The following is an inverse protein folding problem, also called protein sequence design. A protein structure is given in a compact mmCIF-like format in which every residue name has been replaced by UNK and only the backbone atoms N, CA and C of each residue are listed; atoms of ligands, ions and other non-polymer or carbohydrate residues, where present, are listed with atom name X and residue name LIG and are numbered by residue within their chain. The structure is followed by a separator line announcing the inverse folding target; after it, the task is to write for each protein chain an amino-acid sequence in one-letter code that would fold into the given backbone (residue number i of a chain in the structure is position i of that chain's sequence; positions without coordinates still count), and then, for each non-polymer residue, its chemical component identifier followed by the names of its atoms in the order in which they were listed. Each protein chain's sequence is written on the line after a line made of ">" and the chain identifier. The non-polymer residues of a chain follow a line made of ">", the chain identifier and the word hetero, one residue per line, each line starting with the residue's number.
data_IF_640575770395
#
_entry.id   IF_640575770395
#
_cell.length_a   1.000
_cell.length_b   1.000
_cell.length_c   1.000
_cell.angle_alpha   90.00
_cell.angle_beta   90.00
_cell.angle_gamma   90.00
#
_symmetry.space_group_name_H-M   'P 1'
#
loop_
_entity.id
_entity.type
_entity.pdbx_description
1 polymer ?
#
# COMPACT_ATOMS: atom_id res chain seq x y z
N UNK A 1 -1.63 36.62 -4.24
CA UNK A 1 -1.81 36.10 -2.98
C UNK A 1 -1.99 34.57 -3.01
N UNK A 2 -1.83 33.41 -4.19
CA UNK A 2 -1.67 32.27 -4.14
C UNK A 2 -0.42 31.82 -3.35
N UNK A 3 0.42 32.61 -2.91
CA UNK A 3 1.64 31.72 -2.03
C UNK A 3 0.97 32.27 -0.71
N UNK A 4 0.18 32.78 -0.66
CA UNK A 4 -0.56 32.53 1.21
C UNK A 4 -1.77 31.23 1.39
N UNK A 5 -1.82 31.46 0.49
CA UNK A 5 -3.17 29.89 0.29
C UNK A 5 -2.42 28.74 0.37
N UNK A 6 -1.01 28.65 -0.34
CA UNK A 6 0.01 27.25 -0.30
C UNK A 6 1.02 27.11 1.39
N UNK A 7 0.75 28.40 1.62
CA UNK A 7 1.53 28.62 3.18
C UNK A 7 0.76 28.09 3.75
N UNK A 8 -0.98 28.33 4.03
CA UNK A 8 -1.41 27.69 5.24
C UNK A 8 -1.79 26.07 4.64
N UNK A 9 -1.96 25.95 3.90
CA UNK A 9 -2.32 24.61 3.60
C UNK A 9 -0.76 23.94 3.82
N UNK A 10 0.50 24.17 3.54
CA UNK A 10 1.56 23.31 4.44
C UNK A 10 1.49 23.26 6.34
N UNK A 11 1.13 24.55 6.83
CA UNK A 11 1.25 24.54 8.19
C UNK A 11 0.52 23.75 8.98
N UNK A 12 -1.63 23.56 8.35
CA UNK A 12 -1.80 22.80 8.77
C UNK A 12 -1.73 21.30 8.52
N UNK A 13 -1.41 20.76 7.37
CA UNK A 13 -0.82 19.63 6.75
C UNK A 13 -0.54 18.52 8.29
N UNK A 14 0.74 18.65 9.44
CA UNK A 14 1.06 17.94 10.19
C UNK A 14 -0.09 17.79 11.01
N UNK A 15 -1.47 18.58 10.80
CA UNK A 15 -3.10 18.40 11.97
C UNK A 15 -3.78 18.35 11.06
N UNK A 16 -3.80 17.34 9.83
CA UNK A 16 -4.66 16.25 9.29
C UNK A 16 -5.11 15.35 10.00
N UNK A 17 -6.53 15.16 9.90
CA UNK A 17 -7.05 13.65 10.42
C UNK A 17 -6.37 12.30 9.52
N UNK A 18 -6.29 11.33 9.83
CA UNK A 18 -5.67 10.14 9.23
C UNK A 18 -5.67 10.01 7.99
N UNK A 19 -7.02 9.78 8.06
CA UNK A 19 -7.71 9.85 6.49
C UNK A 19 -7.28 11.00 5.38
N UNK A 20 -6.13 11.74 5.51
CA UNK A 20 -6.12 13.08 4.73
C UNK A 20 -4.48 12.91 4.95
N UNK A 21 -3.79 11.84 5.72
CA UNK A 21 -2.54 11.27 5.99
C UNK A 21 -2.56 9.91 4.78
N UNK A 22 -3.66 9.52 4.72
CA UNK A 22 -3.83 8.14 4.02
C UNK A 22 -3.60 8.66 2.36
N UNK A 23 -4.69 9.61 2.23
CA UNK A 23 -4.57 10.16 0.84
C UNK A 23 -2.80 10.35 0.43
N UNK A 24 -2.42 11.53 1.61
CA UNK A 24 -1.16 11.54 1.22
C UNK A 24 0.09 10.40 1.20
N UNK A 25 0.10 9.46 2.00
CA UNK A 25 0.28 8.40 1.30
C UNK A 25 0.95 7.69 2.31
N UNK A 26 0.90 6.85 3.25
CA UNK A 26 1.90 5.98 3.95
C UNK A 26 3.19 5.41 3.01
N UNK A 27 4.30 5.75 3.89
CA UNK A 27 5.69 4.98 3.34
C UNK A 27 5.92 3.65 4.01
N UNK A 28 5.52 2.93 2.99
CA UNK A 28 5.87 1.11 3.59
C UNK A 28 7.53 0.66 2.81
N UNK A 29 7.93 1.08 1.85
CA UNK A 29 9.21 0.93 1.94
C UNK A 29 9.79 2.19 0.83
N UNK A 30 10.95 2.26 0.70
CA UNK A 30 11.94 3.44 0.16
C UNK A 30 10.84 3.86 -1.34
N UNK A 31 10.50 2.81 -1.53
CA UNK A 31 10.02 3.06 -3.11
C UNK A 31 8.88 3.05 -3.50
N UNK A 32 7.77 2.67 -2.43
CA UNK A 32 6.65 2.53 -2.10
C UNK A 32 5.42 2.90 -1.30
N UNK A 33 4.48 3.50 -1.49
CA UNK A 33 3.31 4.25 -0.44
C UNK A 33 2.24 3.23 -0.90
N UNK A 34 1.38 3.48 0.53
CA UNK A 34 0.28 2.63 0.57
C UNK A 34 -0.95 4.26 0.38
N UNK A 35 -1.41 4.86 -0.46
CA UNK A 35 -2.37 5.46 -0.85
C UNK A 35 -3.94 5.36 -0.74
N UNK A 36 -4.95 6.09 0.01
CA UNK A 36 -6.15 5.84 -0.26
C UNK A 36 -6.94 7.00 -1.18
N UNK A 37 -7.61 6.50 -2.00
CA UNK A 37 -8.54 6.63 -3.55
C UNK A 37 -9.17 7.95 -2.93
N UNK A 38 -9.28 8.64 -3.34
CA UNK A 38 -9.59 10.25 -3.10
C UNK A 38 -11.51 10.20 -2.48
N UNK A 39 -12.20 9.64 -3.18
CA UNK A 39 -13.48 9.25 -2.62
C UNK A 39 -14.18 8.08 -2.59
N UNK A 40 -12.91 6.67 -2.05
CA UNK A 40 -13.47 5.33 -1.96
C UNK A 40 -12.78 5.09 -0.50
N UNK A 41 -13.32 4.03 -0.18
CA UNK A 41 -12.80 3.69 1.09
C UNK A 41 -11.84 2.51 0.28
N UNK A 42 -11.11 2.81 -0.43
CA UNK A 42 -9.83 2.35 -1.18
C UNK A 42 -8.47 2.81 -1.35
N UNK A 43 -8.11 1.64 -0.78
CA UNK A 43 -6.13 1.79 -0.92
C UNK A 43 -5.45 1.31 -2.31
N UNK A 44 -4.25 1.66 -2.05
CA UNK A 44 -3.53 1.01 -3.82
C UNK A 44 -2.24 1.70 -3.05
N UNK A 45 -1.20 0.58 -4.32
CA UNK A 45 0.29 0.57 -3.76
C UNK A 45 0.55 1.55 -4.50
N UNK A 46 1.39 2.74 -4.49
CA UNK A 46 1.98 3.90 -5.39
C UNK A 46 3.46 4.11 -5.22
N UNK A 47 3.73 4.24 -6.52
CA UNK A 47 5.44 4.95 -5.96
C UNK A 47 6.26 6.22 -5.39
N UNK A 48 7.06 6.72 -5.39
CA UNK A 48 7.06 7.85 -4.86
C UNK A 48 6.55 9.09 -5.54
N UNK A 49 6.44 9.08 -7.06
CA UNK A 49 5.63 10.26 -7.23
C UNK A 49 3.99 9.55 -7.37
N UNK A 50 3.77 9.09 -6.73
CA UNK A 50 2.43 9.12 -6.45
C UNK A 50 1.18 8.36 -7.47
N UNK A 51 2.54 7.46 -8.46
CA UNK A 51 1.68 6.62 -9.62
C UNK A 51 1.34 5.53 -8.75
N UNK A 52 0.07 4.69 -9.45
CA UNK A 52 -0.61 3.69 -8.82
C UNK A 52 -0.14 2.53 -9.60
N UNK A 53 0.72 1.73 -8.92
CA UNK A 53 1.11 0.52 -9.07
C UNK A 53 0.15 -0.85 -9.27
N UNK A 54 -0.35 -0.81 -8.44
CA UNK A 54 -1.52 -1.67 -8.03
C UNK A 54 -2.59 -1.59 -6.72
N UNK A 55 -4.07 -1.93 -7.51
CA UNK A 55 -4.95 -1.13 -6.85
C UNK A 55 -5.15 -2.46 -5.71
N UNK A 56 -6.32 -1.93 -4.99
CA UNK A 56 -7.18 -2.86 -3.88
C UNK A 56 -6.26 -3.79 -2.87
N UNK A 57 -5.44 -2.78 -2.01
CA UNK A 57 -4.41 -2.84 -0.84
C UNK A 57 -4.99 -3.02 0.37
N UNK A 58 -4.82 -3.82 0.94
CA UNK A 58 -5.42 -4.06 2.31
C UNK A 58 -4.45 -4.41 3.49
N UNK A 59 -3.60 -5.75 3.09
CA UNK A 59 -3.30 -6.34 3.25
C UNK A 59 -1.69 -6.48 2.59
N UNK A 60 -0.60 -6.64 3.45
CA UNK A 60 0.65 -6.72 2.06
C UNK A 60 1.43 -7.34 2.94
N UNK A 61 2.89 -8.05 2.23
CA UNK A 61 4.16 -8.90 2.92
C UNK A 61 4.83 -8.11 1.71
N UNK A 62 6.05 -7.87 2.62
CA UNK A 62 7.12 -7.14 1.76
C UNK A 62 8.34 -8.43 2.04
N UNK A 63 8.84 -8.57 0.93
CA UNK A 63 10.03 -9.19 0.46
C UNK A 63 11.56 -8.55 -0.06
N UNK A 64 12.40 -9.48 -0.17
CA UNK A 64 13.28 -8.40 -0.80
C UNK A 64 13.33 -8.37 -2.28
N UNK A 65 12.09 -9.16 -3.09
CA UNK A 65 12.12 -9.08 -4.49
C UNK A 65 10.46 -8.52 -4.61
N UNK A 66 9.94 -8.87 -3.58
CA UNK A 66 8.13 -8.50 -4.14
C UNK A 66 7.54 -7.96 -2.76
N UNK A 67 6.63 -7.19 -3.41
CA UNK A 67 5.39 -6.91 -2.46
C UNK A 67 4.26 -7.19 -3.16
N UNK A 68 3.72 -7.93 -1.46
CA UNK A 68 2.34 -8.91 -2.04
C UNK A 68 1.27 -8.76 -1.68
N UNK A 69 -0.27 -9.01 -1.71
CA UNK A 69 -1.09 -9.15 -0.41
C UNK A 69 -2.46 -9.08 -1.35
N UNK A 70 -3.80 -8.72 -0.38
CA UNK A 70 -4.43 -8.47 -1.11
C UNK A 70 -5.79 -7.59 -0.80
N UNK A 71 -7.05 -7.28 -1.02
CA UNK A 71 -7.35 -6.36 -0.82
C UNK A 71 -8.48 -6.14 0.32
N UNK A 72 -8.34 -7.41 1.29
CA UNK A 72 -9.00 -7.21 2.52
C UNK A 72 -10.00 -8.11 3.02
N UNK A 73 -9.98 -9.28 2.01
CA UNK A 73 -10.62 -10.62 2.63
C UNK A 73 -10.30 -11.72 2.12
N UNK A 74 -10.24 -12.65 2.86
CA UNK A 74 -9.34 -14.48 2.58
C UNK A 74 -11.10 -14.90 1.94
N UNK A 75 -11.73 -14.42 1.01
CA UNK A 75 -12.54 -14.57 0.03
C UNK A 75 -12.20 -15.32 -1.47
N UNK A 76 -13.58 -15.84 -1.94
CA UNK A 76 -12.99 -16.24 -3.47
C UNK A 76 -12.80 -15.05 -4.29
N UNK A 77 -13.62 -13.99 -3.70
CA UNK A 77 -13.46 -12.88 -4.65
C UNK A 77 -12.50 -11.80 -4.36
N UNK A 78 -11.84 -11.74 -3.46
CA UNK A 78 -10.23 -11.39 -3.15
C UNK A 78 -10.03 -10.98 -4.25
N UNK A 79 -9.12 -9.78 -4.51
CA UNK A 79 -8.49 -9.62 -5.64
C UNK A 79 -6.65 -9.49 -4.97
N UNK A 80 -6.39 -9.97 -5.45
CA UNK A 80 -4.46 -9.64 -5.28
C UNK A 80 -3.75 -8.88 -6.15
N UNK A 81 -2.89 -8.68 -5.12
CA UNK A 81 -1.30 -8.04 -5.74
C UNK A 81 0.02 -8.34 -5.96
N UNK A 82 0.55 -8.18 -6.74
CA UNK A 82 2.06 -8.48 -6.56
C UNK A 82 2.77 -7.04 -7.24
N UNK A 83 3.83 -6.89 -6.73
CA UNK A 83 4.59 -5.60 -7.50
C UNK A 83 6.14 -6.66 -6.98
N UNK A 84 6.50 -6.37 -8.30
CA UNK A 84 8.23 -7.31 -8.56
C UNK A 84 9.13 -5.61 -8.42
N UNK A 85 9.70 -5.90 -7.14
CA UNK A 85 10.62 -4.18 -7.10
C UNK A 85 11.98 -4.60 -7.54
N UNK A 86 12.06 -5.49 -8.42
CA UNK A 86 13.02 -5.35 -9.82
C UNK A 86 13.03 -4.64 -10.45
N UNK A 87 11.71 -4.79 -11.64
CA UNK A 87 11.40 -4.63 -12.42
C UNK A 87 10.67 -3.35 -12.13
N UNK A 88 10.47 -3.09 -10.78
CA UNK A 88 9.36 -1.84 -10.57
C UNK A 88 7.97 -2.07 -11.13
N UNK A 89 7.62 -3.19 -11.60
CA UNK A 89 6.27 -3.43 -12.22
C UNK A 89 5.08 -4.22 -11.12
N UNK A 90 3.97 -3.58 -11.27
CA UNK A 90 3.25 -3.96 -10.16
C UNK A 90 1.63 -5.00 -11.11
N UNK A 91 0.93 -5.74 -10.61
CA UNK A 91 -0.14 -6.48 -11.30
C UNK A 91 -1.10 -6.41 -10.43
N UNK A 92 -2.45 -6.50 -10.63
CA UNK A 92 -3.31 -7.06 -10.12
C UNK A 92 -4.01 -8.40 -10.63
N UNK A 93 -4.54 -9.31 -9.57
CA UNK A 93 -4.71 -10.58 -9.96
C UNK A 93 -6.28 -10.89 -9.52
N UNK A 94 -7.00 -11.81 -9.75
CA UNK A 94 -8.06 -12.39 -9.13
C UNK A 94 -7.99 -13.71 -8.06
N UNK A 95 -8.68 -13.66 -7.32
CA UNK A 95 -8.27 -14.87 -6.25
C UNK A 95 -7.29 -16.12 -6.28
N UNK A 96 -7.97 -16.99 -7.65
CA UNK A 96 -6.53 -18.07 -8.63
C UNK A 96 -5.89 -17.85 -9.36
N UNK A 97 -5.73 -17.12 -10.11
CA UNK A 97 -4.74 -16.18 -10.46
C UNK A 97 -3.80 -15.80 -9.67
N UNK A 98 -3.72 -14.81 -8.50
CA UNK A 98 -2.67 -14.60 -7.34
C UNK A 98 -2.32 -15.73 -6.82
N UNK A 99 -3.31 -17.03 -6.57
CA UNK A 99 -2.41 -17.85 -5.52
C UNK A 99 -1.66 -18.58 -6.78
N UNK A 100 -2.02 -18.69 -8.03
CA UNK A 100 -1.23 -19.15 -8.96
C UNK A 100 0.06 -18.83 -9.26
N UNK A 101 0.05 -17.55 -9.57
CA UNK A 101 1.31 -16.49 -9.52
C UNK A 101 2.09 -16.63 -8.33
N UNK A 102 1.66 -16.33 -7.01
CA UNK A 102 2.83 -16.79 -6.02
C UNK A 102 3.23 -18.14 -6.27
N UNK A 103 2.90 -19.53 -6.45
CA UNK A 103 2.67 -20.59 -6.61
C UNK A 103 4.49 -20.67 -7.60
N UNK A 104 4.01 -20.08 -8.82
CA UNK A 104 5.14 -19.69 -10.07
C UNK A 104 6.42 -19.13 -9.17
N UNK A 105 5.81 -17.86 -8.66
CA UNK A 105 7.51 -17.30 -8.13
C UNK A 105 7.98 -17.95 -6.89
N UNK A 106 7.27 -18.60 -6.40
CA UNK A 106 8.28 -19.21 -5.08
C UNK A 106 7.60 -18.21 -3.48
N UNK A 107 6.83 -17.78 -3.81
CA UNK A 107 5.90 -16.95 -2.71
C UNK A 107 4.97 -17.51 -2.25
N UNK A 108 5.15 -17.48 -0.44
CA UNK A 108 4.19 -17.91 0.15
C UNK A 108 3.09 -16.76 0.39
N UNK A 109 1.87 -18.11 0.70
CA UNK A 109 0.56 -17.38 0.93
C UNK A 109 0.79 -16.46 1.92
N UNK A 110 0.39 -15.00 2.15
CA UNK A 110 0.53 -14.54 3.20
C UNK A 110 0.43 -14.49 4.43
N UNK A 111 1.24 -15.23 5.21
CA UNK A 111 0.87 -15.44 6.48
C UNK A 111 1.50 -14.45 7.50
N UNK A 112 2.06 -13.41 7.06
CA UNK A 112 2.82 -12.56 8.22
C UNK A 112 2.47 -11.53 6.90
N UNK A 113 1.57 -10.79 7.63
CA UNK A 113 1.49 -9.37 6.86
C UNK A 113 1.14 -7.95 7.83
N UNK A 114 1.55 -6.87 7.26
CA UNK A 114 0.75 -5.62 8.03
C UNK A 114 -0.93 -5.06 6.96
N UNK A 115 -1.46 -4.47 8.02
CA UNK A 115 -2.30 -4.06 7.26
C UNK A 115 -2.95 -2.44 7.24
N UNK A 116 -4.01 -2.18 6.47
CA UNK A 116 -5.01 -0.62 6.85
C UNK A 116 -4.79 -0.48 8.14
N UNK A 117 -5.23 -0.97 8.96
CA UNK A 117 -5.83 -1.08 10.49
C UNK A 117 -4.31 -0.97 11.32
N UNK A 118 -3.44 -1.31 11.07
CA UNK A 118 -1.85 -1.30 11.42
C UNK A 118 -1.23 0.01 11.21
N UNK A 119 -1.51 0.46 10.18
CA UNK A 119 -0.81 1.93 9.91
C UNK A 119 -2.28 2.80 10.42
N UNK A 120 -3.57 2.51 10.51
CA UNK A 120 -4.38 3.81 11.26
C UNK A 120 -4.28 3.62 13.03
N UNK A 121 -4.08 2.71 13.52
CA UNK A 121 -4.28 2.42 15.18
C UNK A 121 -2.39 2.51 15.47
N UNK A 122 -1.60 2.92 14.47
CA UNK A 122 -0.34 3.23 14.93
C UNK A 122 0.54 1.74 15.59
N UNK A 123 0.04 0.56 14.98
CA UNK A 123 0.62 -1.05 15.86
C UNK A 123 1.58 -0.94 15.57
N UNK A 124 2.36 -2.00 16.01
CA UNK A 124 3.93 -2.27 15.20
C UNK A 124 3.79 -2.95 14.35
N UNK A 125 4.24 -2.65 12.97
CA UNK A 125 4.56 -3.06 11.42
C UNK A 125 5.38 -4.66 11.99
N UNK A 126 4.77 -5.12 11.14
CA UNK A 126 5.41 -6.59 10.85
C UNK A 126 6.88 -6.31 10.07
N UNK A 127 6.75 -5.18 8.86
CA UNK A 127 7.64 -4.50 8.59
C UNK A 127 7.89 -3.57 8.54
N UNK A 128 8.78 -2.76 9.74
CA UNK A 128 9.26 -1.65 9.54
C UNK A 128 9.47 -1.19 8.35
N UNK A 129 9.74 0.34 8.42
CA UNK A 129 10.32 1.09 7.35
C UNK A 129 11.82 1.19 8.06
N UNK A 130 12.54 0.78 7.13
CA UNK A 130 14.16 0.76 7.07
C UNK A 130 14.36 2.26 7.60
N UNK A 131 14.97 1.75 8.78
CA UNK A 131 15.60 2.67 9.71
C UNK A 131 14.75 3.88 10.40
N UNK A 132 13.89 3.12 10.71
CA UNK A 132 12.65 3.68 12.55
C UNK A 132 12.90 2.96 13.38
#
# INVERSE_FOLDING_TARGET
>A
MRFVKIAIFFIILPYLPYESKAFWGYKITNECRIKKHLFQKKYYLADEKGKMLADGVFEWTITDEYIYGFDGYESEYAVGFIYDRKTKQGENFDHDEFVSECKRLGLEYPSRFDNIYTLQNGLPRVYPLQGE
#
